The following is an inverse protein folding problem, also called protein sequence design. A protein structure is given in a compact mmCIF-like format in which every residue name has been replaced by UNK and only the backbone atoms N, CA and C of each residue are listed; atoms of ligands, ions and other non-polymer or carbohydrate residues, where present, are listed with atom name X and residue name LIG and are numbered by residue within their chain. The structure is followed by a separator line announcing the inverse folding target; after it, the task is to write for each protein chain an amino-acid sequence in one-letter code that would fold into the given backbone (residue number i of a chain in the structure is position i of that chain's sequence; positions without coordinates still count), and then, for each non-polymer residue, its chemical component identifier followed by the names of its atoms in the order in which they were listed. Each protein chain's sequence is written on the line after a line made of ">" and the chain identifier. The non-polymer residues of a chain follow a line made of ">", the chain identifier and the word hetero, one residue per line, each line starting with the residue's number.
data_IF_615161412901
#
_entry.id   IF_615161412901
#
_cell.length_a   1.000
_cell.length_b   1.000
_cell.length_c   1.000
_cell.angle_alpha   90.00
_cell.angle_beta   90.00
_cell.angle_gamma   90.00
#
_symmetry.space_group_name_H-M   'P 1'
#
loop_
_entity.id
_entity.type
_entity.pdbx_description
1 polymer ?
#
# COMPACT_ATOMS: atom_id res chain seq x y z
N UNK A 1 9.83 25.04 -12.23
CA UNK A 1 10.35 23.45 -12.92
C UNK A 1 11.26 22.77 -12.42
N UNK A 2 11.07 21.49 -11.80
CA UNK A 2 11.80 21.02 -10.34
C UNK A 2 12.34 19.25 -11.02
N UNK A 3 13.34 19.12 -10.49
CA UNK A 3 13.73 17.55 -10.14
C UNK A 3 13.32 17.50 -8.95
N UNK A 4 12.59 16.18 -9.23
CA UNK A 4 11.97 15.79 -8.30
C UNK A 4 12.53 14.06 -7.82
N UNK A 5 12.61 13.62 -6.50
CA UNK A 5 13.12 12.23 -6.22
C UNK A 5 11.75 11.21 -5.67
N UNK A 6 11.06 10.32 -6.48
CA UNK A 6 9.70 9.71 -5.48
C UNK A 6 10.66 8.63 -4.96
N UNK A 7 10.86 8.05 -3.93
CA UNK A 7 10.87 6.94 -3.47
C UNK A 7 9.79 5.89 -3.36
N UNK A 8 9.94 4.69 -3.71
CA UNK A 8 8.88 3.54 -3.41
C UNK A 8 9.53 2.48 -2.38
N UNK A 9 9.26 2.27 -1.57
CA UNK A 9 9.32 1.53 0.06
C UNK A 9 8.73 -0.18 -0.22
N UNK A 10 8.79 -0.48 -1.34
CA UNK A 10 8.04 -1.76 -1.28
C UNK A 10 8.60 -3.23 -0.65
N UNK A 11 7.61 -4.12 -0.77
CA UNK A 11 7.85 -5.41 0.02
C UNK A 11 9.25 -5.88 -0.19
N UNK A 12 9.93 -6.08 -1.33
CA UNK A 12 10.82 -6.91 -1.97
C UNK A 12 11.95 -5.79 -2.13
N UNK A 13 11.39 -4.43 -1.89
CA UNK A 13 12.77 -3.38 -2.56
C UNK A 13 12.84 -2.04 -2.32
N UNK A 14 13.67 -1.43 -2.01
CA UNK A 14 13.79 0.18 -1.98
C UNK A 14 13.94 0.18 -3.65
N UNK A 15 13.01 1.42 -4.42
CA UNK A 15 13.31 1.90 -5.65
C UNK A 15 13.52 3.54 -5.52
N UNK A 16 14.11 4.46 -6.35
CA UNK A 16 14.62 5.41 -6.15
C UNK A 16 14.88 6.01 -7.79
N UNK A 17 13.78 6.96 -8.29
CA UNK A 17 13.38 7.41 -9.62
C UNK A 17 13.34 9.29 -9.42
N UNK A 18 14.78 9.57 -10.24
CA UNK A 18 14.57 10.98 -10.21
C UNK A 18 13.94 11.93 -11.72
N UNK A 19 13.11 12.61 -11.67
CA UNK A 19 12.06 13.28 -12.82
C UNK A 19 12.53 14.36 -12.66
N UNK A 20 12.39 14.54 -14.09
CA UNK A 20 12.66 16.09 -14.46
C UNK A 20 11.58 16.59 -14.98
N UNK A 21 10.72 17.07 -13.92
CA UNK A 21 9.27 17.50 -14.14
C UNK A 21 8.70 18.72 -15.05
N UNK A 22 9.82 19.42 -15.71
CA UNK A 22 10.10 20.21 -17.18
C UNK A 22 9.81 19.28 -18.18
N UNK A 23 10.27 18.26 -18.57
CA UNK A 23 10.29 17.37 -19.48
C UNK A 23 9.42 16.40 -19.52
N UNK A 24 8.89 15.92 -18.41
CA UNK A 24 8.30 14.34 -18.47
C UNK A 24 9.24 13.98 -18.51
N UNK A 25 10.19 13.64 -18.36
CA UNK A 25 11.21 12.35 -18.40
C UNK A 25 11.78 11.80 -17.07
N UNK A 26 12.37 10.73 -16.93
CA UNK A 26 13.11 9.96 -15.85
C UNK A 26 14.57 10.69 -16.30
N UNK A 27 15.44 10.95 -15.19
CA UNK A 27 16.50 11.20 -15.14
C UNK A 27 17.67 10.30 -14.93
N UNK A 28 17.19 9.57 -13.64
CA UNK A 28 18.24 8.36 -13.27
C UNK A 28 16.78 7.57 -12.36
N UNK A 29 17.27 6.21 -12.32
CA UNK A 29 17.25 5.43 -11.60
C UNK A 29 17.70 4.08 -10.97
N UNK A 30 17.16 3.40 -9.46
CA UNK A 30 18.36 2.77 -8.62
C UNK A 30 17.47 2.08 -8.11
N UNK A 31 17.56 1.18 -7.51
CA UNK A 31 17.12 -0.32 -6.81
C UNK A 31 17.92 -0.89 -5.84
N UNK A 32 17.61 -1.31 -4.60
CA UNK A 32 18.20 -2.18 -3.73
C UNK A 32 17.11 -3.07 -4.10
N UNK A 33 17.63 -4.51 -4.13
CA UNK A 33 16.52 -5.59 -3.91
C UNK A 33 16.70 -6.05 -2.79
N UNK A 34 15.77 -6.09 -1.52
CA UNK A 34 16.34 -6.93 -0.23
C UNK A 34 16.46 -7.97 0.05
N UNK A 35 16.09 -9.01 -0.83
CA UNK A 35 16.58 -10.43 -1.19
C UNK A 35 18.36 -10.66 -1.09
N UNK A 36 18.84 -9.49 -2.75
CA UNK A 36 19.55 -10.15 -3.46
C UNK A 36 21.09 -9.46 -3.05
N UNK A 37 20.29 -7.68 -2.45
CA UNK A 37 21.50 -6.99 -2.31
C UNK A 37 22.05 -7.34 -0.65
N UNK A 38 21.34 -8.22 0.10
CA UNK A 38 21.22 -8.19 1.90
C UNK A 38 21.13 -9.42 2.03
N UNK A 39 22.02 -11.09 1.45
CA UNK A 39 21.60 -12.07 1.55
C UNK A 39 21.87 -12.59 3.19
N UNK A 40 22.82 -11.66 3.76
CA UNK A 40 23.50 -11.69 5.15
C UNK A 40 21.95 -11.74 6.24
N UNK A 41 21.17 -10.76 5.79
CA UNK A 41 20.08 -10.39 6.73
C UNK A 41 19.22 -11.76 6.70
N UNK A 42 19.45 -12.90 5.89
CA UNK A 42 18.25 -14.13 5.51
C UNK A 42 16.43 -14.03 5.48
N UNK A 43 16.71 -12.88 4.79
CA UNK A 43 15.03 -12.41 4.00
C UNK A 43 15.21 -12.22 2.53
N UNK A 44 15.42 -13.55 2.18
CA UNK A 44 15.15 -13.30 0.59
C UNK A 44 13.93 -12.53 0.05
N UNK A 45 12.84 -12.51 0.60
CA UNK A 45 11.13 -12.22 0.18
C UNK A 45 11.25 -11.10 0.10
N UNK A 46 11.90 -10.16 1.11
CA UNK A 46 11.88 -9.01 1.82
C UNK A 46 11.54 -9.09 3.29
N UNK A 47 11.14 -9.83 3.98
CA UNK A 47 10.03 -10.21 5.16
C UNK A 47 10.50 -11.96 5.86
N UNK A 48 10.04 -11.82 6.87
CA UNK A 48 10.49 -12.50 7.79
C UNK A 48 9.62 -14.31 7.86
N UNK A 49 10.01 -15.08 7.64
CA UNK A 49 9.43 -16.28 7.60
C UNK A 49 9.34 -17.00 8.93
N UNK A 50 8.06 -17.83 9.36
CA UNK A 50 8.24 -18.67 10.07
C UNK A 50 7.32 -17.74 11.16
N UNK A 51 6.41 -17.02 11.20
CA UNK A 51 5.26 -16.12 11.68
C UNK A 51 4.11 -17.11 12.17
N UNK A 52 3.57 -17.24 13.69
CA UNK A 52 2.70 -18.22 13.92
C UNK A 52 1.64 -17.44 13.60
N UNK A 53 0.41 -18.53 13.49
CA UNK A 53 -1.16 -17.94 12.94
C UNK A 53 -1.61 -16.82 12.47
N UNK A 54 -0.48 -16.85 10.96
CA UNK A 54 -0.76 -15.86 9.62
C UNK A 54 0.24 -14.19 9.85
N UNK A 55 0.91 -14.79 11.21
CA UNK A 55 1.87 -13.36 10.96
C UNK A 55 2.82 -13.26 9.86
N UNK A 56 2.92 -12.07 9.53
CA UNK A 56 3.48 -11.56 7.94
C UNK A 56 4.47 -10.76 8.55
N UNK A 57 5.86 -10.60 8.94
CA UNK A 57 6.26 -8.91 9.64
C UNK A 57 7.82 -9.07 8.62
N UNK A 58 8.08 -7.51 8.67
CA UNK A 58 9.30 -7.36 7.97
C UNK A 58 10.73 -6.59 8.81
N UNK A 59 11.66 -6.47 8.48
CA UNK A 59 12.68 -6.14 9.42
C UNK A 59 12.82 -4.33 8.85
N UNK A 60 12.21 -3.68 9.72
CA UNK A 60 12.17 -2.23 9.45
C UNK A 60 13.73 -1.32 9.11
N UNK A 61 14.63 -2.01 10.01
CA UNK A 61 16.22 -1.63 9.36
C UNK A 61 16.60 -1.98 8.02
N UNK A 62 16.25 -3.17 7.58
CA UNK A 62 16.60 -3.88 6.06
C UNK A 62 16.13 -2.60 5.07
N UNK A 63 14.70 -1.84 5.56
CA UNK A 63 14.47 -1.00 4.65
C UNK A 63 15.30 0.45 4.63
N UNK A 64 16.03 0.28 5.76
CA UNK A 64 16.81 1.74 6.31
C UNK A 64 18.16 1.59 5.59
N UNK A 65 18.58 0.25 5.30
CA UNK A 65 19.84 -0.35 4.42
C UNK A 65 19.26 -0.01 3.22
N UNK A 66 18.36 -0.55 2.83
CA UNK A 66 17.92 -0.71 1.04
C UNK A 66 17.51 1.07 0.96
N UNK A 67 17.00 1.53 1.97
CA UNK A 67 17.39 3.13 1.01
C UNK A 67 18.45 3.37 0.63
N UNK A 68 19.39 3.70 1.66
CA UNK A 68 20.83 4.10 1.65
C UNK A 68 21.82 3.60 0.68
N UNK A 69 21.30 2.39 -0.26
CA UNK A 69 21.81 1.31 -1.02
C UNK A 69 21.28 1.97 -1.99
N UNK A 70 19.82 1.98 -2.62
CA UNK A 70 19.31 3.02 -3.57
C UNK A 70 20.02 4.18 -3.62
N UNK A 71 19.63 5.11 -2.39
CA UNK A 71 20.24 6.46 -3.03
C UNK A 71 22.04 6.24 -2.86
N UNK A 72 23.09 5.68 -2.59
CA UNK A 72 23.86 5.32 -3.00
C UNK A 72 24.58 5.05 -4.81
N UNK A 73 23.40 4.33 -4.68
CA UNK A 73 23.57 4.05 -6.48
C UNK A 73 23.27 4.66 -7.23
N UNK A 74 22.03 5.32 -6.98
CA UNK A 74 21.35 7.07 -8.08
C UNK A 74 22.58 8.01 -7.70
N UNK A 75 23.04 7.98 -6.27
CA UNK A 75 24.16 9.51 -6.58
C UNK A 75 25.66 9.17 -7.45
N UNK A 76 25.48 7.72 -7.79
CA UNK A 76 26.85 7.47 -9.47
C UNK A 76 26.29 7.82 -10.63
N UNK A 77 24.72 7.89 -10.40
CA UNK A 77 23.95 8.23 -12.01
C UNK A 77 23.71 9.49 -12.49
N UNK A 78 23.76 10.07 -11.08
CA UNK A 78 22.99 11.59 -10.75
C UNK A 78 23.45 12.56 -10.01
N UNK A 79 23.08 13.53 -9.94
CA UNK A 79 23.99 14.68 -9.07
C UNK A 79 22.53 14.99 -8.08
N UNK A 80 22.21 14.23 -7.08
CA UNK A 80 21.50 14.92 -5.83
C UNK A 80 21.11 16.15 -5.61
N UNK A 81 22.60 16.64 -5.99
CA UNK A 81 22.56 18.60 -5.05
C UNK A 81 21.25 19.07 -6.06
N UNK A 82 21.03 18.81 -7.27
CA UNK A 82 19.97 19.45 -8.25
C UNK A 82 18.92 18.96 -7.61
N UNK A 83 17.97 18.16 -6.88
CA UNK A 83 16.85 17.25 -6.08
C UNK A 83 16.60 18.88 -5.70
N UNK A 84 14.45 19.24 -6.01
CA UNK A 84 14.40 20.02 -5.26
C UNK A 84 13.47 19.24 -4.38
N UNK A 85 12.92 18.37 -4.44
CA UNK A 85 12.07 17.96 -3.56
C UNK A 85 12.05 16.39 -3.40
N UNK A 86 12.22 15.81 -2.18
CA UNK A 86 11.73 13.58 -2.13
C UNK A 86 10.09 14.10 -1.40
N UNK A 87 9.94 12.52 -1.92
CA UNK A 87 8.54 12.25 -1.77
C UNK A 87 8.31 10.35 -1.59
N UNK A 88 7.86 9.93 -0.77
CA UNK A 88 7.87 8.55 -0.58
C UNK A 88 6.34 7.53 -0.58
N UNK A 89 6.57 6.78 -1.61
CA UNK A 89 5.85 5.63 -1.25
C UNK A 89 6.08 4.45 -0.72
N UNK A 90 5.34 4.36 0.03
CA UNK A 90 5.49 3.16 1.29
C UNK A 90 4.55 1.94 1.07
N UNK A 91 4.95 0.64 0.80
CA UNK A 91 3.43 -0.45 0.96
C UNK A 91 2.72 -0.66 2.48
N UNK A 92 1.47 0.11 1.99
CA UNK A 92 0.53 0.14 3.09
C UNK A 92 0.63 -0.66 4.01
N UNK A 93 0.03 -0.63 4.71
CA UNK A 93 0.14 -1.06 6.52
C UNK A 93 0.96 -1.44 6.97
N UNK A 94 1.98 -1.48 6.48
CA UNK A 94 3.08 -1.40 7.45
C UNK A 94 3.57 -0.80 8.37
N UNK A 95 3.86 -0.65 9.50
CA UNK A 95 3.91 -0.06 11.02
C UNK A 95 5.36 0.15 11.65
N UNK A 96 6.27 0.75 11.95
CA UNK A 96 7.14 0.96 12.75
C UNK A 96 6.75 2.04 14.00
N UNK A 97 7.46 0.88 15.18
CA UNK A 97 7.19 1.11 16.40
C UNK A 97 8.46 1.50 17.15
N UNK A 98 8.69 3.19 17.83
CA UNK A 98 9.61 3.68 18.42
C UNK A 98 9.62 4.19 19.59
N UNK A 99 10.64 3.65 20.37
CA UNK A 99 10.86 4.32 22.18
C UNK A 99 11.21 5.50 22.20
N UNK A 100 10.99 6.09 23.60
CA UNK A 100 11.93 7.20 23.47
C UNK A 100 13.05 7.56 22.82
N UNK A 101 13.19 9.06 22.30
CA UNK A 101 14.70 8.74 21.81
C UNK A 101 14.82 9.17 20.69
N UNK A 102 13.69 8.59 20.00
CA UNK A 102 13.29 8.58 18.08
C UNK A 102 13.77 9.63 17.85
N UNK A 103 13.44 11.08 18.44
CA UNK A 103 13.75 12.44 17.87
C UNK A 103 15.07 12.64 17.77
N UNK A 104 15.50 12.24 18.65
CA UNK A 104 17.14 12.54 18.76
C UNK A 104 17.83 11.34 17.49
N UNK A 105 17.73 10.19 17.35
CA UNK A 105 17.73 9.31 16.52
C UNK A 105 17.78 9.64 15.02
N UNK A 106 16.49 10.33 14.80
CA UNK A 106 16.11 10.98 13.49
C UNK A 106 16.88 12.45 13.48
N UNK A 107 17.07 12.86 14.32
CA UNK A 107 17.92 14.47 14.01
C UNK A 107 19.39 14.16 13.82
N UNK A 108 19.58 12.96 14.14
CA UNK A 108 21.26 12.24 14.13
C UNK A 108 21.92 12.65 13.13
N UNK A 109 22.79 13.99 13.05
CA UNK A 109 23.45 13.80 11.06
C UNK A 109 24.92 13.19 10.80
N UNK A 110 25.20 12.20 11.78
CA UNK A 110 26.28 11.99 12.17
C UNK A 110 26.47 10.56 10.40
N UNK A 111 27.15 11.35 9.51
CA UNK A 111 27.22 10.36 7.94
C UNK A 111 27.78 8.68 8.69
N UNK A 112 28.75 8.77 9.60
CA UNK A 112 29.49 8.14 10.08
C UNK A 112 28.99 6.63 10.48
N UNK A 113 27.41 6.59 10.91
CA UNK A 113 26.80 6.03 11.85
C UNK A 113 25.99 5.86 10.55
N UNK A 114 25.05 4.24 10.00
CA UNK A 114 24.18 4.28 9.54
C UNK A 114 22.76 4.53 9.79
N UNK A 115 21.89 4.92 8.83
CA UNK A 115 20.48 4.84 9.72
C UNK A 115 19.79 3.83 10.18
N UNK A 116 20.36 2.53 9.83
CA UNK A 116 19.87 1.33 10.56
C UNK A 116 20.05 1.28 11.98
N UNK A 117 21.84 1.74 12.40
CA UNK A 117 22.48 1.68 13.30
C UNK A 117 21.98 2.74 14.20
N UNK A 118 21.54 4.05 13.96
CA UNK A 118 20.69 5.16 14.63
C UNK A 118 19.52 4.51 15.32
N UNK A 119 18.52 4.06 14.55
CA UNK A 119 16.89 3.68 14.94
C UNK A 119 17.06 2.64 15.32
N UNK A 120 17.90 1.36 15.52
CA UNK A 120 18.01 0.03 15.75
C UNK A 120 17.64 0.54 17.66
N UNK A 121 18.04 0.89 18.26
CA UNK A 121 18.05 1.20 19.49
C UNK A 121 16.60 1.56 20.45
N UNK A 122 16.18 2.57 19.16
CA UNK A 122 14.79 3.27 19.54
C UNK A 122 13.74 2.39 19.09
N UNK A 123 13.95 0.99 18.51
CA UNK A 123 12.64 0.27 18.33
C UNK A 123 12.57 0.20 19.30
N UNK A 124 10.63 -0.17 19.68
CA UNK A 124 10.14 -0.90 20.94
C UNK A 124 9.73 -1.81 20.51
N UNK A 125 9.25 -2.19 18.93
CA UNK A 125 8.70 -3.39 18.21
C UNK A 125 10.02 -3.77 17.49
N UNK A 126 10.65 -4.69 17.28
CA UNK A 126 11.82 -5.49 16.51
C UNK A 126 11.67 -5.32 14.86
N UNK A 127 10.49 -5.92 14.89
CA UNK A 127 9.76 -6.29 13.28
C UNK A 127 8.70 -5.66 12.95
N UNK A 128 8.07 -5.11 11.74
CA UNK A 128 7.18 -4.63 11.57
C UNK A 128 6.01 -5.52 11.09
N UNK A 129 4.95 -5.43 11.55
CA UNK A 129 3.69 -6.33 10.41
C UNK A 129 3.67 -5.68 9.36
N UNK A 130 3.40 -6.18 8.33
CA UNK A 130 2.92 -5.94 7.02
C UNK A 130 1.77 -6.23 6.12
N UNK A 131 1.55 -5.65 4.97
CA UNK A 131 -0.18 -6.25 4.37
C UNK A 131 -0.15 -7.34 4.08
N UNK A 132 0.79 -8.45 4.22
CA UNK A 132 0.82 -10.04 4.02
C UNK A 132 -0.10 -10.27 5.05
N UNK A 133 0.35 -9.81 6.45
CA UNK A 133 -0.51 -10.40 7.82
C UNK A 133 -1.44 -10.58 7.99
N UNK A 134 -2.12 -11.53 8.72
CA UNK A 134 -3.50 -12.16 8.56
C UNK A 134 -3.92 -12.36 10.24
N UNK A 135 -2.84 -12.26 11.21
CA UNK A 135 -3.13 -13.06 12.36
C UNK A 135 -3.69 -12.61 13.33
N UNK A 136 -4.54 -10.92 12.85
CA UNK A 136 -5.12 -10.36 14.01
C UNK A 136 -6.71 -10.18 13.80
N UNK A 137 -7.36 -11.42 13.62
CA UNK A 137 -9.06 -12.22 13.37
C UNK A 137 -9.63 -11.85 14.19
N UNK A 138 -8.75 -11.93 15.55
CA UNK A 138 -9.55 -11.80 16.90
C UNK A 138 -9.90 -10.18 17.73
N UNK A 139 -8.73 -9.08 16.81
CA UNK A 139 -8.73 -7.69 17.26
C UNK A 139 -9.85 -7.26 16.03
N UNK A 140 -9.51 -7.69 15.28
CA UNK A 140 -10.38 -7.34 14.43
C UNK A 140 -12.27 -6.80 14.73
N UNK A 141 -12.59 -8.48 15.45
CA UNK A 141 -13.67 -8.79 15.67
C UNK A 141 -14.04 -7.88 17.36
N UNK A 142 -13.23 -7.57 18.07
CA UNK A 142 -12.67 -6.92 18.94
C UNK A 142 -13.44 -5.34 18.68
N UNK A 143 -12.23 -4.70 18.02
CA UNK A 143 -12.70 -3.51 17.34
C UNK A 143 -14.45 -3.50 16.71
N UNK A 144 -14.24 -3.82 15.65
CA UNK A 144 -15.90 -4.26 15.41
C UNK A 144 -16.94 -4.03 16.24
N UNK A 145 -16.52 -4.53 17.48
CA UNK A 145 -17.83 -4.73 18.47
C UNK A 145 -17.84 -3.91 19.52
N UNK A 146 -16.65 -2.98 19.98
CA UNK A 146 -16.65 -2.13 21.03
C UNK A 146 -17.51 -0.53 19.66
N UNK A 147 -17.24 -0.40 18.66
CA UNK A 147 -17.48 1.05 17.53
C UNK A 147 -19.39 0.35 16.90
N UNK A 148 -19.73 -1.04 17.43
CA UNK A 148 -20.95 -1.29 16.76
C UNK A 148 -21.56 -1.99 15.84
N UNK A 149 -20.47 -2.54 15.51
CA UNK A 149 -20.37 -3.74 14.55
C UNK A 149 -19.68 -3.28 13.09
N UNK A 150 -19.45 -4.34 11.94
CA UNK A 150 -18.32 -4.06 10.82
C UNK A 150 -19.03 -2.68 9.84
N UNK A 151 -20.00 -2.49 9.93
CA UNK A 151 -20.69 -1.12 8.95
C UNK A 151 -20.68 -0.13 9.73
N UNK A 152 -20.54 -0.02 10.82
CA UNK A 152 -20.17 1.29 12.09
C UNK A 152 -18.64 1.58 11.96
N UNK A 153 -17.65 0.66 11.71
CA UNK A 153 -16.40 0.46 11.44
C UNK A 153 -15.98 1.03 10.13
N UNK A 154 -16.78 0.78 9.22
CA UNK A 154 -16.51 1.07 7.54
C UNK A 154 -16.81 2.39 7.50
N UNK A 155 -18.23 2.93 7.64
CA UNK A 155 -18.83 4.34 7.74
C UNK A 155 -17.89 5.45 8.52
N UNK A 156 -17.36 5.07 9.41
CA UNK A 156 -16.29 5.64 10.26
C UNK A 156 -15.09 5.77 9.62
N UNK A 157 -14.76 4.64 9.12
CA UNK A 157 -13.07 5.00 8.57
C UNK A 157 -12.78 4.74 7.28
N UNK A 158 -13.91 4.14 6.60
CA UNK A 158 -13.93 3.84 4.74
C UNK A 158 -13.16 2.57 4.85
N UNK A 159 -13.53 1.80 5.80
CA UNK A 159 -12.94 0.15 5.88
C UNK A 159 -13.85 -0.45 6.83
N UNK A 160 -14.47 -1.43 6.48
CA UNK A 160 -14.33 -2.54 7.64
C UNK A 160 -13.33 -2.98 8.59
N UNK A 161 -13.31 -3.60 9.99
CA UNK A 161 -11.98 -3.82 10.52
C UNK A 161 -11.24 -5.01 9.79
N UNK A 162 -10.06 -4.76 9.02
CA UNK A 162 -9.33 -5.67 8.28
C UNK A 162 -8.29 -5.91 9.09
N UNK A 163 -7.72 -7.64 8.62
CA UNK A 163 -6.43 -8.15 9.28
C UNK A 163 -4.93 -7.34 9.73
N UNK A 164 -5.48 -6.98 8.40
CA UNK A 164 -3.62 -6.41 8.23
C UNK A 164 -3.70 -5.21 8.22
N UNK A 165 -4.50 -4.01 9.17
CA UNK A 165 -4.76 -2.90 8.87
C UNK A 165 -4.01 -2.37 10.65
N UNK A 166 -3.28 -1.13 10.68
CA UNK A 166 -2.63 -1.04 11.16
C UNK A 166 -3.34 -0.83 12.63
N UNK A 167 -4.56 -0.69 12.59
CA UNK A 167 -5.87 -0.52 14.08
C UNK A 167 -5.25 -1.84 14.80
N UNK A 168 -6.20 -3.17 14.32
CA UNK A 168 -6.25 -4.41 14.40
C UNK A 168 -4.52 -4.85 15.19
N UNK A 169 -3.34 -4.47 13.85
CA UNK A 169 -1.83 -4.95 14.43
C UNK A 169 -1.31 -4.15 15.86
N UNK A 170 -1.93 -3.41 15.99
CA UNK A 170 -1.32 -2.18 17.44
C UNK A 170 -2.40 -2.73 18.41
N UNK A 171 -3.50 -3.27 18.24
CA UNK A 171 -4.38 -3.72 19.44
C UNK A 171 -3.66 -5.22 19.22
N UNK A 172 -3.16 -5.82 18.91
CA UNK A 172 -2.87 -6.95 18.66
C UNK A 172 -1.32 -7.14 19.88
N UNK A 173 -0.71 -6.05 19.02
CA UNK A 173 0.83 -5.32 20.26
C UNK A 173 0.41 -5.12 21.54
N UNK A 174 -0.26 -4.27 21.46
CA UNK A 174 -0.73 -3.97 22.95
C UNK A 174 -1.13 -4.75 23.97
N UNK A 175 -2.09 -5.89 23.33
CA UNK A 175 -2.58 -7.04 23.98
C UNK A 175 -1.12 -8.13 24.29
N UNK A 176 -0.47 -8.49 23.36
CA UNK A 176 0.60 -9.55 23.42
C UNK A 176 1.72 -8.93 24.57
N UNK A 177 2.12 -8.04 24.16
CA UNK A 177 3.70 -7.27 24.46
C UNK A 177 3.48 -5.76 25.13
N UNK A 178 2.60 -5.97 25.99
CA UNK A 178 2.04 -4.31 27.10
C UNK A 178 3.18 -4.03 27.68
N UNK A 179 4.03 -4.48 28.28
CA UNK A 179 5.60 -3.75 28.67
C UNK A 179 6.21 -3.35 27.14
N UNK A 180 6.67 -3.92 26.17
CA UNK A 180 6.88 -3.00 24.81
C UNK A 180 5.86 -1.96 24.27
N UNK A 181 4.89 -2.25 24.34
CA UNK A 181 3.42 -1.35 24.17
C UNK A 181 3.82 0.28 24.79
N UNK A 182 4.15 -0.12 26.36
CA UNK A 182 4.13 1.21 27.32
C UNK A 182 5.64 1.88 27.73
N UNK A 183 6.26 1.38 26.36
CA UNK A 183 7.94 1.93 25.62
C UNK A 183 7.70 2.57 24.51
N UNK A 184 6.69 2.45 23.86
CA UNK A 184 6.01 2.53 22.53
C UNK A 184 5.94 4.44 22.93
N UNK A 185 6.21 4.98 22.22
CA UNK A 185 5.88 6.41 22.04
C UNK A 185 6.17 7.31 20.75
N UNK A 186 5.82 6.71 19.46
CA UNK A 186 5.28 7.24 18.13
C UNK A 186 5.20 5.37 17.20
N UNK A 187 4.40 5.80 16.41
CA UNK A 187 3.70 4.66 15.69
C UNK A 187 3.84 5.30 14.17
N UNK A 188 4.77 4.73 12.96
CA UNK A 188 4.22 5.10 11.96
C UNK A 188 3.86 4.36 10.75
N UNK A 189 3.42 4.60 9.88
CA UNK A 189 3.78 3.98 8.70
C UNK A 189 4.83 3.65 8.08
N UNK A 190 4.88 2.44 7.12
CA UNK A 190 6.04 3.31 6.09
C UNK A 190 6.46 4.64 5.42
N UNK A 191 5.57 5.03 4.66
CA UNK A 191 5.96 6.15 4.32
C UNK A 191 6.03 7.26 4.89
N UNK A 192 5.06 7.75 5.91
CA UNK A 192 5.79 8.66 7.18
C UNK A 192 6.90 8.43 8.14
N UNK A 193 7.16 6.78 8.32
CA UNK A 193 8.68 6.12 8.89
C UNK A 193 9.76 7.19 8.12
N UNK A 194 9.82 6.75 6.43
CA UNK A 194 10.77 7.38 5.75
C UNK A 194 10.68 8.72 5.52
N UNK A 195 9.50 9.79 5.11
CA UNK A 195 9.29 10.78 5.62
C UNK A 195 10.04 11.65 6.69
N UNK A 196 9.93 11.10 7.95
CA UNK A 196 10.65 11.62 9.40
C UNK A 196 12.10 11.27 8.99
N UNK A 197 12.64 10.32 8.53
CA UNK A 197 13.92 9.32 8.73
C UNK A 197 14.79 10.95 7.16
N UNK A 198 14.23 11.02 6.50
CA UNK A 198 14.69 11.63 5.24
C UNK A 198 14.65 13.40 5.66
N UNK A 199 13.79 13.74 6.69
CA UNK A 199 13.48 15.26 6.83
C UNK A 199 14.01 15.31 8.44
N UNK A 200 14.88 14.18 9.14
CA UNK A 200 15.55 14.00 10.77
C UNK A 200 14.49 14.42 11.69
N UNK A 201 13.61 14.23 11.51
CA UNK A 201 12.21 14.61 12.66
C UNK A 201 10.52 14.37 12.27
N UNK A 202 10.07 13.67 13.39
CA UNK A 202 8.69 13.48 12.73
C UNK A 202 8.01 13.64 12.41
N UNK A 203 7.39 13.45 11.27
CA UNK A 203 6.37 13.15 10.13
C UNK A 203 4.86 13.07 10.76
N UNK A 204 4.01 13.76 9.95
CA UNK A 204 2.78 13.57 9.67
C UNK A 204 2.28 12.35 8.88
N UNK A 205 1.26 11.75 9.04
CA UNK A 205 0.47 10.14 8.77
C UNK A 205 -0.20 11.15 7.29
N UNK A 206 -0.19 10.72 6.47
CA UNK A 206 -1.18 11.40 5.00
C UNK A 206 -2.63 10.64 5.05
N UNK A 207 -3.43 11.03 4.71
CA UNK A 207 -5.16 10.87 4.76
C UNK A 207 -5.11 9.36 4.13
N UNK A 208 -4.67 8.77 2.99
CA UNK A 208 -4.31 7.94 2.03
C UNK A 208 -4.02 7.12 2.71
N UNK A 209 -2.74 6.94 3.59
CA UNK A 209 -2.54 5.69 4.15
C UNK A 209 -3.28 5.66 5.72
N UNK A 210 -3.36 6.89 5.91
CA UNK A 210 -3.59 6.82 7.79
C UNK A 210 -5.48 6.27 7.01
N UNK A 211 -6.19 6.61 6.54
CA UNK A 211 -7.04 5.76 6.25
C UNK A 211 -7.12 4.29 6.30
N UNK A 212 -6.00 3.88 5.83
CA UNK A 212 -5.88 2.68 6.15
C UNK A 212 -5.38 1.74 6.88
N UNK A 213 -5.72 2.46 8.39
CA UNK A 213 -5.53 2.06 9.90
C UNK A 213 -6.27 1.69 10.19
N UNK A 214 -8.29 1.74 10.01
CA UNK A 214 -9.15 1.82 11.00
C UNK A 214 -9.17 2.62 11.77
N UNK A 215 -8.42 3.88 11.87
CA UNK A 215 -8.05 4.36 12.97
C UNK A 215 -8.61 6.11 12.70
N UNK A 216 -8.98 6.59 11.28
CA UNK A 216 -9.05 7.94 10.74
C UNK A 216 -10.74 7.65 10.60
N UNK A 217 -11.71 9.00 11.56
CA UNK A 217 -12.67 9.80 10.64
C UNK A 217 -12.25 10.01 9.43
N UNK A 218 -13.21 9.14 8.38
CA UNK A 218 -12.90 9.48 6.51
C UNK A 218 -13.38 10.51 6.49
N UNK A 219 -14.58 11.18 6.73
CA UNK A 219 -15.26 12.50 6.64
C UNK A 219 -14.29 13.68 6.96
N UNK A 220 -14.06 13.40 8.06
CA UNK A 220 -12.69 14.76 8.94
C UNK A 220 -11.46 14.83 8.05
N UNK A 221 -11.03 13.30 7.87
CA UNK A 221 -9.61 13.49 7.79
C UNK A 221 -8.43 13.30 9.03
N UNK A 222 -8.95 13.31 9.83
CA UNK A 222 -8.43 13.07 11.32
C UNK A 222 -8.17 11.90 12.28
N UNK A 223 -7.83 11.92 13.21
CA UNK A 223 -8.01 10.26 13.78
C UNK A 223 -9.04 10.27 14.83
N UNK A 224 -10.06 9.21 14.78
CA UNK A 224 -11.01 9.02 15.34
C UNK A 224 -10.82 8.67 16.85
N UNK A 225 -11.52 9.55 18.10
CA UNK A 225 -11.10 8.87 19.10
C UNK A 225 -11.90 7.59 19.63
N UNK A 226 -12.91 7.45 18.89
CA UNK A 226 -13.66 6.22 19.45
C UNK A 226 -13.21 5.04 18.73
N UNK A 227 -12.33 5.21 17.39
CA UNK A 227 -11.34 4.20 17.03
C UNK A 227 -10.25 4.14 17.73
N UNK A 228 -9.21 5.02 18.85
CA UNK A 228 -8.13 5.26 18.99
C UNK A 228 -8.61 4.41 20.17
N UNK A 229 -9.47 4.87 21.17
CA UNK A 229 -10.01 4.23 21.85
C UNK A 229 -10.26 2.56 22.04
N UNK A 230 -10.94 2.10 21.07
CA UNK A 230 -11.18 0.65 20.93
C UNK A 230 -10.10 -0.10 20.51
N UNK A 231 -8.76 0.45 20.21
CA UNK A 231 -8.01 -0.44 19.68
C UNK A 231 -6.76 -0.05 21.06
N UNK A 232 -6.14 0.85 21.20
CA UNK A 232 -5.39 0.58 22.28
C UNK A 232 -5.26 2.02 23.17
N UNK A 233 -4.44 1.35 24.51
CA UNK A 233 -4.34 2.99 25.74
C UNK A 233 -3.45 3.48 24.98
N UNK A 234 -3.40 5.29 25.44
CA UNK A 234 -2.92 6.05 25.24
C UNK A 234 -2.50 6.01 23.73
N UNK A 235 -2.92 5.46 22.50
CA UNK A 235 -3.07 5.55 20.90
C UNK A 235 -2.51 6.93 20.58
N UNK A 236 -3.87 7.94 21.04
CA UNK A 236 -3.62 9.32 20.27
C UNK A 236 -2.55 9.71 20.74
N UNK A 237 -1.63 9.66 21.74
CA UNK A 237 -0.10 10.21 22.26
C UNK A 237 0.75 10.10 21.19
N UNK A 238 0.56 8.70 20.43
CA UNK A 238 1.59 8.01 19.73
C UNK A 238 1.58 7.81 18.28
N UNK A 239 0.56 8.37 17.80
CA UNK A 239 -0.13 8.53 16.06
C UNK A 239 0.95 10.26 16.38
N UNK A 240 1.29 10.48 15.15
CA UNK A 240 1.77 11.89 14.55
C UNK A 240 0.14 12.70 13.70
N UNK A 241 0.01 13.40 13.64
CA UNK A 241 -1.04 14.37 12.79
C UNK A 241 -1.21 13.70 11.85
N UNK A 242 -2.83 14.01 11.21
CA UNK A 242 -3.02 13.48 9.77
C UNK A 242 -2.61 14.77 8.98
N UNK A 243 -2.72 14.38 7.62
CA UNK A 243 -2.04 16.01 7.13
C UNK A 243 -2.45 15.66 5.29
N UNK A 244 -2.53 15.89 4.67
CA UNK A 244 -2.61 15.66 3.61
C UNK A 244 -0.89 15.25 3.00
N UNK A 245 -1.26 14.27 2.21
CA UNK A 245 -0.15 13.84 1.22
C UNK A 245 0.54 14.63 0.60
N UNK A 246 0.35 16.04 0.31
CA UNK A 246 1.34 16.86 -0.67
C UNK A 246 1.88 17.63 0.55
N UNK A 247 2.11 18.08 1.94
CA UNK A 247 2.51 18.27 3.07
C UNK A 247 3.91 17.84 3.22
N UNK A 248 4.25 19.65 3.18
CA UNK A 248 5.91 19.02 3.31
C UNK A 248 6.11 19.13 4.98
N UNK A 249 7.32 18.11 5.28
CA UNK A 249 7.35 17.56 6.27
C UNK A 249 8.48 18.72 7.01
N UNK A 250 9.24 19.27 6.42
CA UNK A 250 10.55 20.04 6.17
C UNK A 250 11.68 19.78 5.23
N UNK A 251 12.39 20.68 5.24
CA UNK A 251 13.95 20.24 4.65
C UNK A 251 14.53 19.31 4.87
N UNK A 252 15.42 18.75 3.67
CA UNK A 252 16.05 17.20 3.82
C UNK A 252 17.45 17.02 5.10
N UNK A 253 17.29 16.07 5.84
CA UNK A 253 18.03 16.21 6.98
C UNK A 253 19.68 16.65 6.92
N UNK A 254 20.48 17.07 8.05
CA UNK A 254 22.22 17.15 7.26
C UNK A 254 22.49 15.53 7.30
N UNK A 255 22.25 14.43 7.79
CA UNK A 255 22.55 13.08 7.28
C UNK A 255 22.73 13.28 6.05
N UNK A 256 21.01 13.14 5.40
CA UNK A 256 21.41 12.91 3.61
C UNK A 256 21.88 14.08 2.71
N UNK A 257 22.36 15.38 3.41
CA UNK A 257 22.85 16.27 2.73
C UNK A 257 24.40 15.78 2.61
N UNK A 258 25.26 15.55 3.72
CA UNK A 258 26.05 15.00 4.40
C UNK A 258 26.90 13.47 3.49
N UNK A 259 25.54 13.04 3.50
CA UNK A 259 26.11 11.09 2.98
C UNK A 259 25.87 11.51 1.74
N UNK A 260 25.24 11.69 0.77
CA UNK A 260 24.12 11.51 -0.34
C UNK A 260 24.18 13.28 -1.56
N UNK A 261 25.27 14.35 -0.65
CA UNK A 261 25.14 14.73 -1.59
C UNK A 261 23.82 15.77 -1.97
N UNK A 262 22.64 15.57 -1.38
CA UNK A 262 21.72 16.45 -1.28
C UNK A 262 21.98 18.18 -1.09
N UNK A 263 21.32 18.95 -1.82
CA UNK A 263 21.04 20.31 -1.47
C UNK A 263 19.85 20.31 0.12
N UNK A 264 20.64 21.30 0.84
CA UNK A 264 20.19 21.56 2.07
C UNK A 264 18.84 22.61 2.07
N UNK A 265 18.50 22.54 0.81
CA UNK A 265 17.27 23.48 0.31
C UNK A 265 16.41 22.55 -0.38
N UNK A 266 16.75 20.72 -0.65
CA UNK A 266 15.64 20.36 -0.59
C UNK A 266 14.28 19.59 0.27
N UNK A 267 12.75 19.53 -0.47
CA UNK A 267 12.16 19.76 0.80
C UNK A 267 11.38 18.36 0.27
N UNK A 268 11.07 17.75 1.76
CA UNK A 268 10.91 16.19 2.33
C UNK A 268 9.03 16.90 2.32
N UNK A 269 8.57 15.63 1.14
CA UNK A 269 6.89 15.07 1.40
C UNK A 269 6.56 14.51 1.92
N UNK A 270 5.60 14.38 2.96
CA UNK A 270 5.08 13.50 3.70
C UNK A 270 4.90 12.13 2.86
N UNK A 271 5.00 12.52 1.86
CA UNK A 271 4.33 10.87 0.81
C UNK A 271 2.77 10.43 0.98
N UNK A 272 2.83 9.04 0.60
CA UNK A 272 1.26 8.16 0.70
C UNK A 272 1.92 6.86 1.01
N UNK A 273 0.86 6.00 0.95
CA UNK A 273 1.01 4.35 0.48
C UNK A 273 1.17 3.82 -1.06
N UNK A 274 1.21 3.16 -1.50
CA UNK A 274 1.74 2.34 -2.70
C UNK A 274 0.52 2.49 -3.85
N UNK A 275 -0.92 2.12 -2.67
CA UNK A 275 -2.62 2.14 -3.33
C UNK A 275 -2.66 4.10 -4.02
N UNK A 276 -2.36 4.66 -2.77
CA UNK A 276 -2.73 5.83 -2.97
C UNK A 276 -1.95 6.61 -4.14
N UNK A 277 -0.39 6.52 -3.80
CA UNK A 277 0.26 6.91 -5.03
C UNK A 277 0.52 6.43 -6.64
N UNK A 278 -0.14 5.30 -6.21
CA UNK A 278 -0.73 4.45 -7.61
C UNK A 278 -1.79 5.51 -8.95
N UNK A 279 -2.83 5.45 -7.88
CA UNK A 279 -3.25 6.56 -8.16
C UNK A 279 -3.19 7.99 -8.82
N UNK A 280 -2.07 8.39 -8.17
CA UNK A 280 -1.83 10.08 -8.84
C UNK A 280 -0.92 9.44 -9.37
N UNK A 281 0.45 8.68 -9.45
CA UNK A 281 0.50 8.16 -10.68
C UNK A 281 0.11 8.00 -11.78
N UNK A 282 -1.06 7.26 -12.06
CA UNK A 282 -1.63 6.99 -13.34
C UNK A 282 -2.28 8.15 -14.04
N UNK A 283 -2.11 9.19 -13.01
CA UNK A 283 -3.05 10.62 -13.53
C UNK A 283 -4.70 10.40 -12.99
N UNK A 284 -4.73 9.72 -12.30
CA UNK A 284 -6.26 9.06 -11.67
C UNK A 284 -7.19 9.80 -10.68
N UNK A 285 -6.22 11.16 -10.16
CA UNK A 285 -6.61 11.52 -8.55
C UNK A 285 -7.84 12.24 -9.03
N UNK A 286 -8.71 12.70 -10.28
CA UNK A 286 -9.62 13.08 -10.33
C UNK A 286 -10.82 12.40 -10.68
N UNK A 287 -12.27 12.36 -9.81
CA UNK A 287 -13.19 11.77 -10.62
C UNK A 287 -13.66 11.37 -11.93
N UNK A 288 -14.34 10.16 -12.03
CA UNK A 288 -14.51 9.78 -13.53
C UNK A 288 -13.26 8.75 -14.32
N UNK A 289 -11.80 8.94 -13.80
CA UNK A 289 -11.21 7.65 -14.21
C UNK A 289 -10.88 7.08 -13.32
N UNK A 290 -10.89 5.55 -13.95
CA UNK A 290 -11.22 4.25 -13.44
C UNK A 290 -9.58 3.75 -13.59
N UNK A 291 -9.04 3.21 -12.69
CA UNK A 291 -7.61 2.55 -12.80
C UNK A 291 -7.78 0.95 -12.70
N UNK A 292 -7.65 -0.28 -13.27
CA UNK A 292 -7.58 -1.87 -13.08
C UNK A 292 -5.75 -2.08 -13.32
N UNK A 293 -5.68 -2.66 -12.32
CA UNK A 293 -4.18 -3.63 -12.49
C UNK A 293 -4.36 -4.51 -12.04
N UNK A 294 -3.89 -5.14 -13.53
CA UNK A 294 -4.25 -6.57 -13.52
C UNK A 294 -3.08 -7.43 -13.47
N UNK A 295 -3.02 -8.20 -12.56
CA UNK A 295 -1.76 -8.70 -11.41
C UNK A 295 -2.13 -9.85 -11.37
N UNK A 296 -1.38 -10.47 -10.20
CA UNK A 296 -1.73 -12.15 -9.76
C UNK A 296 -2.87 -11.69 -8.98
N UNK A 297 -3.05 -10.52 -8.17
CA UNK A 297 -4.38 -9.77 -7.62
C UNK A 297 -5.03 -8.90 -8.60
N UNK A 298 -6.11 -8.69 -8.69
CA UNK A 298 -6.36 -7.75 -9.62
C UNK A 298 -7.14 -6.73 -8.66
N UNK A 299 -6.96 -5.17 -9.16
CA UNK A 299 -7.18 -4.27 -7.96
C UNK A 299 -7.69 -3.08 -8.95
N UNK A 300 -8.83 -2.50 -8.64
CA UNK A 300 -9.74 -1.64 -9.51
C UNK A 300 -9.03 -0.27 -8.21
N UNK A 301 -9.33 1.05 -8.63
CA UNK A 301 -9.13 2.24 -8.05
C UNK A 301 -9.57 3.04 -8.56
N UNK A 302 -9.99 4.21 -8.33
CA UNK A 302 -10.59 5.58 -8.62
C UNK A 302 -10.88 6.66 -7.47
N UNK A 303 -10.36 7.98 -7.78
CA UNK A 303 -11.13 8.96 -7.05
C UNK A 303 -12.74 8.61 -7.18
N UNK A 304 -12.89 9.12 -6.29
CA UNK A 304 -14.39 9.74 -5.83
C UNK A 304 -15.05 11.02 -5.09
N UNK A 305 -16.34 11.04 -6.06
CA UNK A 305 -16.97 12.63 -5.76
C UNK A 305 -17.19 12.56 -4.18
N UNK A 306 -16.74 13.11 -3.67
CA UNK A 306 -17.40 13.14 -1.97
C UNK A 306 -16.57 12.07 -1.28
N UNK A 307 -17.66 11.53 -0.13
CA UNK A 307 -16.87 10.83 0.25
C UNK A 307 -18.21 9.59 0.96
N UNK A 308 -17.91 8.74 0.23
CA UNK A 308 -18.40 7.18 0.22
C UNK A 308 -17.57 6.12 0.73
N UNK A 309 -18.58 5.02 1.16
CA UNK A 309 -18.42 3.85 1.44
C UNK A 309 -19.18 2.82 1.41
N UNK A 310 -18.21 1.30 1.19
CA UNK A 310 -19.24 0.46 0.42
C UNK A 310 -20.13 -0.59 1.60
N UNK A 311 -20.97 -0.24 1.44
CA UNK A 311 -22.12 -0.82 2.30
C UNK A 311 -22.02 -2.45 2.43
N UNK A 312 -21.39 -2.88 1.88
CA UNK A 312 -21.31 -4.36 1.47
C UNK A 312 -20.04 -4.91 2.33
N UNK A 313 -19.25 -3.85 2.77
CA UNK A 313 -17.93 -4.02 3.29
C UNK A 313 -16.63 -4.59 2.90
N UNK A 314 -16.71 -4.33 1.28
CA UNK A 314 -15.67 -5.28 0.61
C UNK A 314 -14.81 -4.17 -0.35
N UNK A 315 -14.93 -2.98 -0.59
CA UNK A 315 -14.27 -2.39 -0.79
C UNK A 315 -13.48 -0.86 0.21
N UNK A 316 -12.66 -0.43 0.02
CA UNK A 316 -12.36 0.47 0.95
C UNK A 316 -12.27 1.74 0.05
N UNK A 317 -12.71 2.90 1.07
CA UNK A 317 -12.69 4.05 1.10
C UNK A 317 -11.08 4.91 1.50
N UNK A 318 -10.02 5.72 1.09
CA UNK A 318 -9.06 5.77 1.82
C UNK A 318 -8.82 7.38 1.39
N UNK A 319 -8.23 8.22 1.70
CA UNK A 319 -7.83 9.86 1.50
C UNK A 319 -7.18 9.55 -0.01
N UNK A 320 -7.16 10.45 -0.85
CA UNK A 320 -6.38 10.52 -2.03
C UNK A 320 -5.77 12.07 -1.74
N UNK A 321 -3.93 11.61 -2.19
CA UNK A 321 -3.29 12.56 -1.82
C UNK A 321 -3.25 13.92 -2.21
N UNK A 322 -3.81 14.14 -3.54
CA UNK A 322 -4.52 14.98 -4.37
C UNK A 322 -5.37 15.64 -3.24
N UNK A 323 -6.21 15.44 -2.30
CA UNK A 323 -7.61 16.13 -1.52
C UNK A 323 -8.81 14.70 -2.66
N UNK A 324 -9.72 15.03 -1.69
CA UNK A 324 -10.84 14.12 -1.59
C UNK A 324 -10.36 12.82 -1.14
N UNK A 325 -11.07 11.95 -1.46
CA UNK A 325 -11.22 10.37 -1.54
C UNK A 325 -10.96 9.31 -2.60
N UNK A 326 -10.34 8.38 -2.13
CA UNK A 326 -10.47 7.41 -3.43
C UNK A 326 -11.00 5.79 -3.17
N UNK A 327 -11.85 4.97 -3.62
CA UNK A 327 -12.12 3.89 -3.39
C UNK A 327 -10.55 3.13 -4.09
N UNK A 328 -10.69 1.72 -3.01
CA UNK A 328 -9.70 0.10 -3.41
C UNK A 328 -10.55 -0.93 -3.73
N UNK A 329 -10.45 -1.68 -4.42
CA UNK A 329 -11.04 -3.33 -4.56
C UNK A 329 -10.55 -3.97 -4.97
N UNK A 330 -9.84 -4.62 -3.95
CA UNK A 330 -8.94 -6.13 -4.51
C UNK A 330 -9.75 -7.29 -4.53
N UNK A 331 -9.50 -7.96 -5.75
CA UNK A 331 -9.85 -9.26 -6.25
C UNK A 331 -8.07 -10.11 -6.09
N UNK A 332 -8.67 -11.57 -5.37
CA UNK A 332 -7.73 -11.94 -4.84
C UNK A 332 -7.25 -12.77 -6.21
N UNK A 333 -8.37 -13.67 -7.02
CA UNK A 333 -8.11 -14.28 -8.18
C UNK A 333 -8.02 -13.91 -9.64
N UNK A 334 -7.20 -12.81 -9.47
CA UNK A 334 -6.60 -12.22 -10.99
C UNK A 334 -5.48 -13.16 -11.84
N UNK A 335 -4.90 -12.78 -12.58
CA UNK A 335 -4.13 -13.62 -13.58
C UNK A 335 -3.39 -14.85 -13.06
N UNK A 336 -3.65 -15.65 -11.84
CA UNK A 336 -3.67 -16.89 -11.35
C UNK A 336 -4.98 -17.55 -11.90
N UNK A 337 -5.64 -17.06 -11.44
CA UNK A 337 -7.36 -17.54 -11.73
C UNK A 337 -7.35 -17.81 -13.72
N UNK A 338 -6.73 -17.09 -14.45
CA UNK A 338 -6.99 -16.71 -15.53
C UNK A 338 -5.94 -18.00 -16.48
N UNK A 339 -4.75 -18.03 -15.32
CA UNK A 339 -3.59 -19.03 -15.72
C UNK A 339 -4.17 -20.36 -15.61
N UNK A 340 -4.96 -20.68 -14.51
CA UNK A 340 -5.39 -22.07 -14.22
C UNK A 340 -6.66 -22.12 -15.52
N UNK A 341 -7.17 -21.49 -15.73
CA UNK A 341 -8.42 -21.28 -17.43
C UNK A 341 -7.64 -21.63 -18.46
N UNK A 342 -6.42 -20.86 -18.46
CA UNK A 342 -5.41 -21.25 -19.81
C UNK A 342 -5.42 -22.27 -19.70
N UNK A 343 -4.54 -22.98 -18.91
CA UNK A 343 -4.14 -24.59 -18.59
C UNK A 343 -5.31 -25.64 -18.93
N UNK A 344 -6.55 -25.38 -17.81
CA UNK A 344 -7.51 -26.44 -18.06
C UNK A 344 -8.35 -26.39 -19.52
N UNK A 345 -8.28 -25.12 -20.51
CA UNK A 345 -8.80 -25.45 -22.14
C UNK A 345 -7.18 -25.66 -22.85
N UNK A 346 -6.07 -25.82 -22.66
CA UNK A 346 -5.20 -26.49 -23.51
C UNK A 346 -4.62 -25.43 -23.90
N UNK A 347 -5.09 -24.28 -23.84
CA UNK A 347 -4.19 -23.46 -24.67
C UNK A 347 -2.59 -22.92 -24.33
N UNK A 348 -1.54 -22.98 -25.17
CA UNK A 348 0.19 -23.25 -24.91
C UNK A 348 0.48 -21.64 -24.16
N UNK A 349 0.08 -20.62 -24.74
CA UNK A 349 0.22 -19.61 -24.61
C UNK A 349 -0.83 -18.56 -24.09
N UNK A 350 -0.55 -17.34 -23.66
CA UNK A 350 -0.89 -16.06 -23.75
C UNK A 350 -1.93 -15.87 -25.09
N UNK A 351 -0.94 -15.93 -26.38
CA UNK A 351 -1.56 -15.63 -27.79
C UNK A 351 -2.35 -16.27 -27.98
N UNK A 352 -2.42 -17.28 -28.02
CA UNK A 352 -3.71 -18.86 -27.75
C UNK A 352 -5.23 -18.52 -27.25
N UNK A 353 -4.66 -18.39 -25.80
CA UNK A 353 -6.02 -17.79 -24.91
C UNK A 353 -7.17 -16.82 -25.46
N UNK A 354 -5.60 -15.56 -25.40
CA UNK A 354 -6.61 -14.74 -26.32
C UNK A 354 -7.21 -14.46 -27.71
N UNK A 355 -6.69 -15.70 -28.33
CA UNK A 355 -7.51 -15.97 -29.87
C UNK A 355 -8.60 -16.31 -29.58
N UNK A 356 -8.68 -17.12 -28.56
CA UNK A 356 -10.12 -18.02 -27.84
C UNK A 356 -11.00 -17.44 -27.34
N UNK A 357 -10.53 -16.18 -26.54
CA UNK A 357 -11.30 -15.33 -26.16
C UNK A 357 -12.19 -14.26 -27.25
N UNK A 358 -11.65 -14.13 -28.14
CA UNK A 358 -12.03 -12.98 -29.47
C UNK A 358 -12.70 -13.97 -30.23
N UNK A 359 -12.41 -15.23 -30.41
CA UNK A 359 -13.53 -16.16 -31.41
C UNK A 359 -14.43 -16.59 -30.42
N UNK A 360 -14.39 -16.24 -29.46
CA UNK A 360 -16.13 -16.22 -28.67
C UNK A 360 -17.32 -15.31 -28.71
N UNK A 361 -18.13 -15.59 -29.10
CA UNK A 361 -19.44 -14.28 -28.77
C UNK A 361 -19.63 -14.13 -27.36
N UNK A 362 -19.29 -12.55 -27.02
CA UNK A 362 -19.83 -11.94 -25.89
C UNK A 362 -21.06 -12.16 -25.41
N UNK A 363 -21.10 -12.15 -23.77
CA UNK A 363 -21.96 -11.92 -22.99
C UNK A 363 -23.27 -13.06 -23.25
N UNK A 364 -23.06 -14.38 -23.75
CA UNK A 364 -23.27 -15.66 -23.82
C UNK A 364 -23.39 -16.30 -22.05
N UNK A 365 -22.16 -16.33 -22.06
CA UNK A 365 -21.56 -16.95 -20.42
C UNK A 365 -20.66 -15.92 -19.65
N UNK A 366 -20.83 -16.42 -17.99
CA UNK A 366 -20.08 -15.59 -17.43
C UNK A 366 -19.34 -16.86 -16.54
N UNK A 367 -18.06 -16.72 -16.14
CA UNK A 367 -17.67 -17.51 -14.87
C UNK A 367 -16.80 -16.89 -14.33
N UNK A 368 -16.73 -16.48 -12.76
CA UNK A 368 -15.73 -15.98 -11.82
C UNK A 368 -15.34 -17.00 -11.43
N UNK A 369 -14.19 -17.58 -11.94
CA UNK A 369 -13.04 -18.55 -11.57
C UNK A 369 -12.65 -18.26 -10.03
N UNK A 370 -12.09 -18.91 -9.11
CA UNK A 370 -11.93 -18.65 -7.61
C UNK A 370 -11.08 -20.01 -7.22
N UNK A 371 -9.99 -19.91 -7.56
CA UNK A 371 -8.79 -21.02 -7.51
C UNK A 371 -8.60 -21.30 -5.54
N UNK A 372 -8.34 -19.58 -5.30
CA UNK A 372 -8.51 -19.29 -3.71
C UNK A 372 -9.50 -18.92 -2.97
N UNK A 373 -9.33 -19.10 -1.88
CA UNK A 373 -11.01 -18.05 -1.39
C UNK A 373 -10.90 -16.86 -1.76
N UNK A 374 -12.06 -16.10 -2.21
CA UNK A 374 -11.85 -15.09 -2.83
C UNK A 374 -12.10 -13.74 -1.57
N UNK A 375 -11.80 -12.94 -1.29
CA UNK A 375 -11.86 -11.66 -1.06
C UNK A 375 -12.99 -10.62 -1.18
N UNK A 376 -13.18 -10.41 -2.54
CA UNK A 376 -14.65 -9.58 -3.28
C UNK A 376 -14.88 -9.95 -4.13
N UNK A 377 -16.18 -11.00 -4.39
CA UNK A 377 -16.66 -11.37 -2.76
C UNK A 377 -15.99 -12.31 -2.21
N UNK A 378 -16.78 -12.28 -0.71
CA UNK A 378 -16.07 -12.92 -0.35
C UNK A 378 -16.58 -14.51 0.04
N UNK A 379 -16.08 -15.66 -1.08
CA UNK A 379 -16.21 -16.41 -1.29
C UNK A 379 -15.63 -17.79 -1.08
N UNK A 380 -15.69 -18.69 -0.45
CA UNK A 380 -14.87 -20.04 -0.72
C UNK A 380 -14.12 -20.38 -2.16
N UNK A 381 -12.99 -21.24 -2.58
CA UNK A 381 -12.39 -21.42 -3.81
C UNK A 381 -14.07 -22.11 -4.27
N UNK A 382 -13.72 -21.97 -5.71
CA UNK A 382 -14.69 -22.39 -6.90
C UNK A 382 -15.16 -21.89 -7.48
N UNK A 383 -16.39 -21.93 -8.48
CA UNK A 383 -16.72 -21.11 -9.60
C UNK A 383 -18.13 -20.53 -9.11
N UNK A 384 -18.32 -19.40 -10.18
CA UNK A 384 -19.96 -18.67 -9.83
C UNK A 384 -20.28 -18.49 -11.66
N UNK A 385 -21.52 -19.25 -12.09
CA UNK A 385 -21.56 -19.08 -13.55
C UNK A 385 -23.09 -19.04 -13.84
N UNK A 386 -23.14 -17.90 -14.97
CA UNK A 386 -24.12 -17.57 -15.03
C UNK A 386 -24.48 -17.72 -16.41
N UNK A 387 -25.27 -17.25 -17.13
CA UNK A 387 -25.94 -17.46 -18.43
C UNK A 387 -25.94 -19.25 -19.42
N UNK A 388 -25.13 -19.28 -20.47
CA UNK A 388 -24.98 -20.55 -21.31
C UNK A 388 -24.10 -21.30 -20.28
N UNK A 389 -23.96 -23.04 -20.64
CA UNK A 389 -23.07 -23.30 -19.60
C UNK A 389 -21.39 -23.13 -20.74
N UNK A 390 -20.36 -22.81 -19.93
CA UNK A 390 -19.29 -22.38 -21.05
C UNK A 390 -18.84 -23.92 -21.32
N UNK A 391 -18.07 -24.13 -22.34
CA UNK A 391 -16.98 -25.15 -23.06
C UNK A 391 -15.49 -24.55 -22.82
N UNK A 392 -15.19 -25.91 -22.97
CA UNK A 392 -13.53 -25.63 -23.08
C UNK A 392 -13.80 -24.43 -23.79
N UNK A 393 -13.92 -24.14 -25.12
CA UNK A 393 -14.03 -23.46 -26.30
C UNK A 393 -14.14 -21.94 -25.97
N UNK A 394 -15.66 -21.82 -25.15
CA UNK A 394 -16.10 -20.50 -24.72
C UNK A 394 -15.67 -20.47 -23.30
N UNK A 395 -14.68 -20.71 -22.66
CA UNK A 395 -14.37 -20.82 -21.07
C UNK A 395 -13.63 -19.54 -21.19
N UNK A 396 -12.36 -19.57 -21.65
CA UNK A 396 -11.81 -18.11 -21.84
C UNK A 396 -12.43 -17.25 -21.44
N UNK A 397 -13.27 -16.88 -22.75
CA UNK A 397 -14.29 -15.65 -22.66
C UNK A 397 -15.23 -15.51 -21.56
N UNK A 398 -15.54 -16.63 -21.44
CA UNK A 398 -16.57 -16.65 -19.69
C UNK A 398 -15.99 -16.26 -18.45
N UNK A 399 -14.48 -16.59 -18.82
CA UNK A 399 -13.81 -16.07 -17.18
C UNK A 399 -13.55 -14.37 -17.19
N UNK A 400 -12.53 -13.77 -18.46
CA UNK A 400 -12.50 -12.60 -17.94
C UNK A 400 -14.28 -12.16 -18.12
N UNK A 401 -15.05 -12.11 -18.61
CA UNK A 401 -16.13 -11.25 -18.66
C UNK A 401 -16.57 -11.34 -17.53
N UNK A 402 -16.40 -12.78 -16.37
CA UNK A 402 -17.03 -12.89 -15.15
C UNK A 402 -16.38 -11.86 -14.35
N UNK A 403 -14.85 -11.80 -14.39
CA UNK A 403 -13.76 -11.16 -14.01
C UNK A 403 -14.18 -9.73 -13.91
N UNK A 404 -14.78 -9.13 -15.19
CA UNK A 404 -14.99 -7.76 -15.59
C UNK A 404 -15.92 -7.14 -15.29
N UNK A 405 -17.10 -7.86 -14.85
CA UNK A 405 -18.56 -8.17 -14.53
C UNK A 405 -18.47 -8.17 -12.92
N UNK A 406 -17.34 -9.02 -12.39
CA UNK A 406 -17.50 -8.94 -10.43
C UNK A 406 -16.62 -7.51 -10.49
N UNK A 407 -15.93 -7.17 -11.11
CA UNK A 407 -15.35 -5.92 -10.56
C UNK A 407 -16.04 -4.71 -11.28
N UNK A 408 -16.87 -4.72 -11.78
CA UNK A 408 -18.07 -3.95 -12.42
C UNK A 408 -19.59 -3.60 -11.21
N UNK A 409 -19.36 -5.24 -10.68
CA UNK A 409 -20.72 -4.87 -9.59
C UNK A 409 -19.83 -4.30 -8.43
N UNK A 410 -18.98 -4.52 -8.19
CA UNK A 410 -18.44 -4.12 -7.18
C UNK A 410 -17.94 -2.94 -6.71
N UNK A 411 -17.79 -2.45 -7.64
CA UNK A 411 -17.26 -1.15 -7.85
C UNK A 411 -18.29 -0.05 -8.32
N UNK A 412 -19.67 -0.59 -7.91
CA UNK A 412 -20.71 0.52 -8.16
C UNK A 412 -21.30 1.44 -7.13
N UNK A 413 -19.97 0.88 -5.77
CA UNK A 413 -20.69 2.26 -4.67
C UNK A 413 -20.05 3.21 -4.62
N UNK A 414 -18.88 3.30 -5.28
CA UNK A 414 -18.12 4.20 -5.81
C UNK A 414 -19.17 5.70 -6.86
N UNK A 415 -19.94 5.33 -7.39
CA UNK A 415 -20.95 6.11 -7.70
C UNK A 415 -20.59 7.47 -9.13
N UNK A 416 -19.44 7.32 -8.96
CA UNK A 416 -18.87 8.24 -10.26
C UNK A 416 -19.04 7.47 -11.61
N UNK A 417 -19.56 7.98 -12.56
CA UNK A 417 -19.75 8.01 -14.04
C UNK A 417 -18.25 7.75 -14.40
N UNK A 418 -18.35 6.52 -14.93
CA UNK A 418 -16.51 6.20 -15.93
C UNK A 418 -16.30 7.20 -16.81
N UNK A 419 -15.56 7.73 -16.90
CA UNK A 419 -15.29 8.81 -18.53
C UNK A 419 -14.15 8.16 -19.07
N UNK A 420 -13.21 7.77 -18.10
CA UNK A 420 -12.07 6.75 -18.64
C UNK A 420 -11.23 5.65 -18.01
N UNK A 421 -11.11 4.34 -18.63
CA UNK A 421 -10.52 3.46 -18.20
C UNK A 421 -8.85 3.68 -18.45
N UNK A 422 -8.58 2.85 -17.56
CA UNK A 422 -6.48 2.69 -17.42
C UNK A 422 -6.32 1.83 -16.73
N UNK A 423 -5.71 0.66 -17.68
CA UNK A 423 -5.25 -0.62 -17.30
C UNK A 423 -3.96 -0.59 -17.04
N UNK A 424 -3.41 -1.19 -16.22
CA UNK A 424 -1.85 -1.29 -15.81
C UNK A 424 -1.52 -2.61 -15.23
N UNK A 425 -0.37 -3.20 -15.28
CA UNK A 425 0.15 -4.79 -14.51
C UNK A 425 0.43 -5.90 -15.81
N UNK A 426 0.88 -6.73 -15.48
CA UNK A 426 1.48 -7.30 -16.74
C UNK A 426 0.51 -7.75 -17.73
N UNK A 427 -1.02 -8.48 -16.92
CA UNK A 427 -2.02 -8.67 -18.60
C UNK A 427 -2.51 -7.47 -19.28
N UNK A 428 -2.60 -6.57 -18.87
CA UNK A 428 -2.64 -5.03 -19.53
C UNK A 428 -1.97 -5.16 -20.96
N UNK A 429 -0.87 -5.62 -20.89
CA UNK A 429 0.20 -5.91 -22.50
C UNK A 429 -0.39 -7.06 -23.71
N UNK A 430 -1.82 -7.59 -22.76
CA UNK A 430 -1.97 -8.76 -23.52
C UNK A 430 -3.38 -7.71 -24.67
N UNK A 431 -3.19 -7.95 -25.78
CA UNK A 431 -3.91 -7.15 -26.74
C UNK A 431 -5.56 -7.01 -26.09
#
# INVERSE_FOLDING_TARGET
>A
MAIVLGLDLSTQSATALVLDTAKGTTVARARAAFGADFPDRGHPEGFLRGGQGGEVHADPLLWLDGLELALDRLAKLTDLSKVDAVSVSGQQHGSVYLAAGYEVALADGNRATSLSAKIAPVLSRRSSPIWMDSSTGAECAEIAAALGGDQAVCDLTGSVATMRFTGPQIRRFAKLEPAAWAKTKRVHLVSSFFASVLAGKDAAIDTGDGAGMNLMDIRKGDWAPAALAATAPDLATKLPPVRPGSTVAGGISAYFVARHGFSPKCQVVIGTGDNPSSLVGMGASKPGKVVISLGTSDTLFAAIEGIRTDSAGLGHAFGNPMGGSMSLICVRNGSLAREAIRRECGHADWPAFSAAVDASSAAVSAVLPMEEPEITPRRPAGRIALGVAATKATLPRAAVEGQALSLRYHSRWVGTPTTQLLLTGGASENP
#
